data_IF_006585841643
#
_entry.id   IF_006585841643
#
_cell.length_a   1.000
_cell.length_b   1.000
_cell.length_c   1.000
_cell.angle_alpha   90.00
_cell.angle_beta   90.00
_cell.angle_gamma   90.00
#
_symmetry.space_group_name_H-M   'P 1'
#
loop_
_entity.id
_entity.type
_entity.pdbx_description
1 polymer ?
#
# COMPACT_ATOMS: atom_id res chain seq x y z
N UNK A 1 -9.14 15.14 20.21
CA UNK A 1 -9.43 13.98 18.93
C UNK A 1 -10.72 14.18 18.74
N UNK A 2 -10.29 14.56 16.97
CA UNK A 2 -11.65 14.94 16.39
C UNK A 2 -12.19 13.39 15.71
N UNK A 3 -13.07 13.20 15.85
CA UNK A 3 -13.60 11.82 15.25
C UNK A 3 -14.72 12.45 14.02
N UNK A 4 -14.55 11.90 12.53
CA UNK A 4 -15.59 11.99 11.39
C UNK A 4 -15.65 10.81 11.73
N UNK A 5 -17.30 10.50 11.61
CA UNK A 5 -18.29 9.60 11.39
C UNK A 5 -18.34 9.07 9.88
N UNK A 6 -17.04 8.95 8.69
CA UNK A 6 -17.13 8.51 7.64
C UNK A 6 -16.50 7.31 7.11
N UNK A 7 -16.20 6.51 6.64
CA UNK A 7 -15.57 6.05 5.65
C UNK A 7 -14.83 6.34 4.82
N UNK A 8 -13.04 6.24 4.97
CA UNK A 8 -12.73 6.74 3.62
C UNK A 8 -12.31 6.64 2.75
N UNK A 9 -12.06 6.89 1.48
CA UNK A 9 -12.13 6.41 -0.13
C UNK A 9 -12.04 7.71 -1.01
N UNK A 10 -11.17 6.60 -2.20
CA UNK A 10 -11.09 7.74 -3.10
C UNK A 10 -11.88 8.90 -3.71
N UNK A 11 -12.97 8.85 -3.17
CA UNK A 11 -14.25 10.35 -3.91
C UNK A 11 -14.97 10.22 -2.73
N UNK A 12 -16.08 11.61 -2.52
CA UNK A 12 -17.34 11.67 -1.68
C UNK A 12 -18.21 10.60 -2.29
N UNK A 13 -18.90 10.00 -1.25
CA UNK A 13 -20.05 9.18 -2.57
C UNK A 13 -20.84 8.49 -1.01
N UNK A 14 -21.78 7.53 -1.43
CA UNK A 14 -22.64 6.36 -0.41
C UNK A 14 -22.58 5.20 -0.95
N UNK A 15 -21.99 4.77 -0.30
CA UNK A 15 -21.35 3.36 -0.63
C UNK A 15 -22.48 2.23 0.34
N UNK A 16 -22.23 1.15 -0.21
CA UNK A 16 -22.54 -0.22 0.49
C UNK A 16 -21.70 -1.04 1.00
N UNK A 17 -21.95 -1.06 2.60
CA UNK A 17 -20.79 -2.11 3.52
C UNK A 17 -21.79 -3.30 4.06
N UNK A 18 -20.67 -4.65 3.89
CA UNK A 18 -21.00 -5.76 4.45
C UNK A 18 -20.63 -6.12 5.69
N UNK A 19 -21.54 -5.86 6.81
CA UNK A 19 -21.68 -6.15 7.79
C UNK A 19 -21.33 -7.09 9.10
N UNK A 20 -21.83 -8.54 8.09
CA UNK A 20 -21.88 -9.68 8.25
C UNK A 20 -21.01 -10.27 7.67
N UNK A 21 -19.86 -10.13 7.66
CA UNK A 21 -18.49 -11.12 7.08
C UNK A 21 -18.27 -11.92 8.05
N UNK A 22 -17.86 -13.44 7.64
CA UNK A 22 -17.07 -13.97 8.01
C UNK A 22 -15.28 -13.34 8.37
N UNK A 23 -14.81 -13.82 10.10
CA UNK A 23 -13.51 -13.62 10.35
C UNK A 23 -12.80 -12.22 10.03
N UNK A 24 -13.69 -11.16 10.60
CA UNK A 24 -13.27 -9.81 10.51
C UNK A 24 -13.91 -8.78 9.59
N UNK A 25 -14.16 -9.87 8.40
CA UNK A 25 -13.34 -9.35 7.00
C UNK A 25 -14.60 -8.11 6.42
N UNK A 26 -15.42 -7.68 7.34
CA UNK A 26 -16.43 -6.37 7.14
C UNK A 26 -16.12 -5.58 6.34
N UNK A 27 -16.49 -5.02 5.45
CA UNK A 27 -16.18 -4.21 4.03
C UNK A 27 -16.88 -3.57 2.85
N UNK A 28 -16.48 -2.43 2.59
CA UNK A 28 -17.39 -2.02 0.79
C UNK A 28 -17.48 -3.15 0.15
N UNK A 29 -18.85 -3.58 -0.20
CA UNK A 29 -19.36 -4.53 -1.59
C UNK A 29 -20.50 -3.63 -1.79
N UNK A 30 -20.81 -4.14 -3.14
CA UNK A 30 -21.90 -3.71 -3.92
C UNK A 30 -22.76 -4.76 -3.09
N UNK A 31 -24.31 -3.92 -3.23
CA UNK A 31 -25.25 -5.23 -2.23
C UNK A 31 -25.50 -5.36 -0.76
N UNK A 32 -24.27 -4.71 0.33
CA UNK A 32 -24.25 -4.79 1.46
C UNK A 32 -25.46 -4.17 2.25
N UNK A 33 -25.42 -4.71 3.68
CA UNK A 33 -26.75 -4.34 4.20
C UNK A 33 -26.53 -3.29 4.79
N UNK A 34 -25.58 -2.38 5.12
CA UNK A 34 -25.67 -0.89 5.41
C UNK A 34 -25.23 -0.32 4.03
N UNK A 35 -25.94 1.40 4.28
CA UNK A 35 -25.48 2.47 3.34
C UNK A 35 -24.60 2.68 4.54
N UNK A 36 -23.33 3.21 3.72
CA UNK A 36 -22.21 4.39 4.52
C UNK A 36 -22.03 5.22 3.83
N UNK A 37 -21.35 6.88 4.51
CA UNK A 37 -21.44 7.68 4.03
C UNK A 37 -19.87 7.84 4.28
N UNK A 38 -18.87 7.88 2.43
CA UNK A 38 -17.63 7.97 2.45
C UNK A 38 -16.97 9.24 1.77
N UNK A 39 -15.99 9.48 2.38
CA UNK A 39 -14.96 10.64 1.89
C UNK A 39 -13.50 10.24 1.58
N UNK A 40 -13.44 11.43 1.21
CA UNK A 40 -11.68 11.15 0.68
C UNK A 40 -11.19 12.09 2.15
N UNK A 41 -9.57 11.46 2.41
CA UNK A 41 -8.63 12.39 3.64
C UNK A 41 -8.29 13.91 3.17
N UNK A 42 -8.51 13.91 2.06
CA UNK A 42 -7.75 15.71 1.37
C UNK A 42 -9.08 16.29 1.11
N UNK A 43 -10.58 16.17 1.55
CA UNK A 43 -11.65 16.52 2.14
C UNK A 43 -12.07 16.78 3.36
N UNK A 44 -11.77 16.00 3.78
CA UNK A 44 -12.13 16.20 5.57
C UNK A 44 -10.64 16.67 6.20
N UNK A 45 -9.48 16.78 5.74
CA UNK A 45 -8.07 17.36 6.78
C UNK A 45 -7.58 18.38 6.08
N UNK A 46 -7.64 19.52 6.61
CA UNK A 46 -6.82 20.64 5.59
C UNK A 46 -5.90 20.87 6.66
N UNK A 47 -5.36 20.39 7.73
CA UNK A 47 -3.93 20.49 8.28
C UNK A 47 -2.84 19.41 7.80
N UNK A 48 -2.26 19.78 7.79
CA UNK A 48 -0.61 19.17 7.74
C UNK A 48 -0.71 17.94 8.64
N UNK A 49 -0.46 16.52 7.59
CA UNK A 49 -0.68 15.55 7.97
C UNK A 49 0.59 14.67 8.09
N UNK A 50 1.05 14.44 9.29
CA UNK A 50 2.24 13.54 9.27
C UNK A 50 2.42 11.95 9.63
N UNK A 51 1.55 11.74 10.06
CA UNK A 51 1.59 10.27 10.29
C UNK A 51 0.23 9.44 9.64
N UNK A 52 -0.15 8.65 9.01
CA UNK A 52 -1.22 8.01 8.59
C UNK A 52 -0.81 6.45 8.87
N UNK A 53 -1.77 6.21 9.65
CA UNK A 53 -2.10 4.31 9.64
C UNK A 53 -3.19 3.55 9.07
N UNK A 54 -3.18 2.66 8.67
CA UNK A 54 -4.74 2.07 7.48
C UNK A 54 -4.60 0.94 7.98
N UNK A 55 -5.63 0.30 7.84
CA UNK A 55 -5.92 -0.84 9.01
C UNK A 55 -7.83 -0.71 8.20
N UNK A 56 -8.33 -0.88 6.65
CA UNK A 56 -9.70 -0.94 7.02
C UNK A 56 -10.07 -1.62 5.90
N UNK A 57 -9.85 -2.76 6.16
CA UNK A 57 -10.72 -3.98 5.35
C UNK A 57 -10.65 -4.31 3.57
N UNK A 58 -9.42 -3.73 3.01
CA UNK A 58 -9.58 -3.79 1.76
C UNK A 58 -9.98 -2.42 0.93
N UNK A 59 -10.07 -1.14 2.01
CA UNK A 59 -10.32 0.01 1.33
C UNK A 59 -9.03 1.03 1.36
N UNK A 60 -7.83 0.50 1.40
CA UNK A 60 -6.64 1.30 1.87
C UNK A 60 -5.95 1.17 0.67
N UNK A 61 -5.88 1.28 -0.78
CA UNK A 61 -5.88 1.70 -1.91
C UNK A 61 -6.77 3.25 -2.47
N UNK A 62 -7.66 2.65 -2.29
CA UNK A 62 -9.09 4.11 -2.35
C UNK A 62 -8.82 5.32 -1.46
N UNK A 63 -8.77 4.88 -0.01
CA UNK A 63 -8.35 5.86 0.82
C UNK A 63 -7.49 7.16 0.70
N UNK A 64 -6.01 5.69 0.40
CA UNK A 64 -4.46 6.25 -0.46
C UNK A 64 -4.90 7.04 -1.23
N UNK A 65 -5.43 6.94 -2.65
CA UNK A 65 -5.77 7.97 -3.78
C UNK A 65 -6.93 9.08 -3.14
N UNK A 66 -7.41 8.99 -2.20
CA UNK A 66 -8.11 10.23 -1.61
C UNK A 66 -7.45 11.19 -0.55
N UNK A 67 -6.22 10.56 -0.22
CA UNK A 67 -5.40 10.54 0.28
C UNK A 67 -4.06 11.86 -0.41
N UNK A 68 -4.08 11.69 -2.10
CA UNK A 68 -3.29 11.59 -2.83
C UNK A 68 -2.32 12.76 -2.52
N UNK A 69 -3.14 14.12 -2.24
CA UNK A 69 -2.78 15.50 -2.03
C UNK A 69 -2.01 16.06 -0.83
N UNK A 70 -2.53 15.34 0.09
CA UNK A 70 -1.50 15.05 1.20
C UNK A 70 -0.10 13.85 1.23
N UNK A 71 -0.74 13.13 0.94
CA UNK A 71 0.70 12.30 0.63
C UNK A 71 2.10 12.63 -0.58
N UNK A 72 1.88 14.03 -0.91
CA UNK A 72 2.54 14.72 -2.29
C UNK A 72 3.19 15.48 -1.52
N UNK A 73 2.39 16.76 -0.70
CA UNK A 73 2.69 17.42 -0.20
C UNK A 73 3.17 17.70 1.20
N UNK A 74 2.86 16.96 2.08
CA UNK A 74 3.32 16.24 3.42
C UNK A 74 4.13 15.30 3.74
N UNK A 75 4.10 14.66 2.54
CA UNK A 75 5.14 13.84 3.33
C UNK A 75 4.85 12.72 4.61
N UNK A 76 3.69 12.12 4.69
CA UNK A 76 3.62 12.05 6.01
C UNK A 76 4.28 10.18 6.15
N UNK A 77 4.78 10.03 7.07
CA UNK A 77 5.13 8.42 7.31
C UNK A 77 3.89 7.71 7.21
N UNK A 78 3.84 6.46 6.77
CA UNK A 78 2.71 5.66 6.89
C UNK A 78 3.18 4.42 7.39
N UNK A 79 1.76 3.53 8.05
CA UNK A 79 1.87 2.47 7.84
C UNK A 79 0.17 1.87 7.26
N UNK A 80 0.64 0.76 6.54
CA UNK A 80 -0.47 0.45 5.86
C UNK A 80 -0.51 -1.19 5.86
N UNK A 81 -1.74 -1.69 6.05
CA UNK A 81 -2.20 -2.81 5.88
C UNK A 81 -2.27 -3.35 4.72
N UNK A 82 -1.16 -4.43 4.51
CA UNK A 82 -1.67 -5.07 2.40
C UNK A 82 -2.06 -6.54 2.86
N UNK A 83 -2.89 -7.19 3.47
CA UNK A 83 -2.93 -8.41 4.00
C UNK A 83 -4.38 -8.59 3.42
N UNK A 84 -4.90 -7.59 3.19
CA UNK A 84 -6.89 -7.47 2.95
C UNK A 84 -7.10 -7.71 1.86
N UNK A 85 -6.30 -7.48 0.74
CA UNK A 85 -6.05 -7.88 -1.03
C UNK A 85 -4.52 -8.35 -1.20
N UNK A 86 -4.77 -9.65 -2.42
CA UNK A 86 -3.29 -10.04 -2.73
C UNK A 86 -2.76 -8.86 -3.26
N UNK A 87 -3.40 -7.48 -4.02
CA UNK A 87 -2.81 -6.71 -4.98
C UNK A 87 -2.27 -5.70 -4.08
N UNK A 88 -2.62 -5.34 -2.72
CA UNK A 88 -2.27 -4.61 -1.75
C UNK A 88 -0.92 -4.87 -1.66
N UNK A 89 -0.40 -5.91 -1.31
CA UNK A 89 0.76 -5.84 -1.60
C UNK A 89 2.32 -5.75 -2.30
N UNK A 90 1.49 -4.83 -3.51
CA UNK A 90 2.11 -4.48 -4.51
C UNK A 90 1.81 -2.93 -4.80
N UNK A 91 0.01 -3.22 -5.22
CA UNK A 91 -0.76 -1.73 -5.90
C UNK A 91 0.07 -0.58 -4.72
N UNK A 92 0.01 -0.70 -3.56
CA UNK A 92 -0.03 0.09 -2.00
C UNK A 92 1.56 0.52 -2.43
N UNK A 93 2.39 -0.01 -2.38
CA UNK A 93 3.76 0.61 -2.47
C UNK A 93 4.23 1.04 -3.87
N UNK A 94 3.62 0.50 -4.91
CA UNK A 94 3.81 0.89 -6.32
C UNK A 94 3.33 2.35 -6.66
N UNK A 95 1.22 2.88 -5.52
CA UNK A 95 0.98 4.07 -5.71
C UNK A 95 2.19 5.37 -4.91
N UNK A 96 2.23 4.79 -3.71
CA UNK A 96 3.31 5.57 -2.84
C UNK A 96 4.81 6.16 -3.49
N UNK A 97 5.57 5.16 -4.23
CA UNK A 97 6.37 5.34 -4.98
C UNK A 97 6.01 6.36 -5.82
N UNK A 98 4.87 6.18 -6.96
CA UNK A 98 4.90 7.00 -7.85
C UNK A 98 4.27 8.81 -7.57
N UNK A 99 3.67 8.85 -5.85
CA UNK A 99 3.82 9.95 -5.61
C UNK A 99 4.94 10.29 -5.33
N UNK A 100 5.85 9.66 -4.23
CA UNK A 100 7.08 10.27 -3.78
C UNK A 100 7.63 8.98 -3.57
N UNK A 101 8.84 8.92 -4.75
CA UNK A 101 10.79 8.41 -5.02
C UNK A 101 11.10 8.59 -3.74
N UNK A 102 10.83 9.57 -2.75
CA UNK A 102 12.01 9.85 -1.53
C UNK A 102 11.51 9.93 -0.31
N UNK A 103 11.46 8.27 -0.17
CA UNK A 103 10.91 7.58 0.83
C UNK A 103 11.50 6.46 0.77
N UNK A 104 11.94 6.21 2.18
CA UNK A 104 11.88 4.56 2.22
C UNK A 104 11.69 4.06 3.11
N UNK A 105 11.41 2.72 2.41
CA UNK A 105 10.02 1.89 2.57
C UNK A 105 10.56 -0.01 2.95
N UNK A 106 9.77 -0.59 3.82
CA UNK A 106 9.80 -1.62 4.61
C UNK A 106 8.20 -2.08 4.71
N UNK A 107 8.80 -3.71 4.02
CA UNK A 107 7.45 -4.43 4.69
C UNK A 107 7.66 -5.04 6.33
N UNK A 108 6.96 -5.27 7.17
CA UNK A 108 7.10 -5.57 8.18
C UNK A 108 5.80 -6.96 8.60
N UNK A 109 5.95 -8.10 8.67
CA UNK A 109 5.17 -9.13 9.84
C UNK A 109 4.92 -8.79 11.10
N UNK A 110 4.11 -8.36 11.75
CA UNK A 110 3.43 -8.14 13.10
C UNK A 110 2.65 -9.56 13.80
N UNK A 111 2.53 -10.13 12.49
CA UNK A 111 1.45 -11.92 13.13
C UNK A 111 2.49 -12.47 13.92
N UNK A 112 2.10 -13.61 14.38
CA UNK A 112 2.31 -14.84 14.94
C UNK A 112 2.25 -16.18 13.60
N UNK A 113 1.31 -16.39 13.35
CA UNK A 113 1.79 -17.70 12.53
C UNK A 113 -0.09 -17.71 11.00
N UNK A 114 -0.17 -16.48 11.23
CA UNK A 114 -1.39 -16.46 9.91
C UNK A 114 -1.22 -14.71 8.80
N UNK A 115 -1.36 -15.35 7.43
CA UNK A 115 -0.83 -14.04 7.11
C UNK A 115 -1.59 -12.78 6.77
N UNK A 116 -2.25 -11.95 8.68
CA UNK A 116 -2.51 -11.15 8.72
C UNK A 116 -1.75 -10.35 9.66
N UNK A 117 -1.76 -9.31 9.48
CA UNK A 117 -1.04 -8.31 10.58
C UNK A 117 0.73 -8.08 9.42
N UNK A 118 0.09 -8.21 8.22
CA UNK A 118 1.32 -7.45 7.23
C UNK A 118 1.47 -5.98 7.21
N UNK A 119 2.25 -5.35 7.15
CA UNK A 119 1.88 -3.64 7.64
C UNK A 119 3.21 -3.57 6.33
N UNK A 120 3.05 -2.76 4.84
CA UNK A 120 3.90 -1.81 4.76
C UNK A 120 3.98 -0.04 5.01
N UNK A 121 5.43 -0.04 5.37
CA UNK A 121 5.89 1.32 5.52
C UNK A 121 6.35 2.38 4.96
N UNK A 122 6.08 3.30 5.21
CA UNK A 122 6.99 4.52 4.03
C UNK A 122 7.16 5.48 5.60
N UNK A 123 8.89 5.64 4.97
CA UNK A 123 9.51 7.36 5.85
C UNK A 123 10.06 7.40 4.64
N UNK A 124 9.24 8.79 5.35
CA UNK A 124 10.30 9.85 4.42
C UNK A 124 11.28 10.23 4.61
N UNK A 125 13.00 10.32 3.79
CA UNK A 125 13.88 10.98 3.69
C UNK A 125 14.07 12.26 4.25
N UNK A 126 14.60 12.75 4.97
CA UNK A 126 14.92 13.94 5.45
C UNK A 126 16.22 14.54 3.89
N UNK A 127 15.08 15.82 3.18
CA UNK A 127 15.89 16.50 2.20
C UNK A 127 17.05 17.02 2.73
N UNK A 128 18.30 16.47 2.45
CA UNK A 128 19.31 17.31 2.62
C UNK A 128 19.54 18.36 1.19
N UNK A 129 19.40 19.30 0.98
CA UNK A 129 19.56 20.37 0.14
C UNK A 129 20.95 20.03 -0.49
N UNK A 130 21.38 18.99 -1.22
CA UNK A 130 22.76 18.93 -2.02
C UNK A 130 22.46 18.59 -3.42
N UNK A 131 22.91 20.15 -3.60
CA UNK A 131 22.81 19.87 -5.57
C UNK A 131 23.97 19.70 -5.74
N UNK A 132 24.28 17.88 -5.92
CA UNK A 132 24.87 17.27 -6.46
C UNK A 132 24.23 15.93 -7.85
N UNK A 133 24.05 15.76 -8.90
CA UNK A 133 23.42 14.66 -9.82
C UNK A 133 24.58 13.14 -8.96
N UNK A 134 23.42 12.65 -8.48
CA UNK A 134 23.01 11.74 -7.39
C UNK A 134 22.03 10.91 -7.46
N UNK A 135 21.27 11.32 -8.55
CA UNK A 135 19.68 10.30 -9.08
C UNK A 135 19.74 8.44 -9.08
N UNK A 136 20.82 8.11 -8.98
CA UNK A 136 21.45 6.64 -9.34
C UNK A 136 21.43 5.80 -8.02
N UNK A 137 21.65 6.48 -7.01
CA UNK A 137 21.38 5.27 -5.50
C UNK A 137 20.47 4.99 -4.96
N UNK A 138 19.34 6.69 -5.00
CA UNK A 138 18.24 5.97 -4.56
C UNK A 138 16.99 5.59 -5.03
N UNK A 139 17.64 5.38 -6.80
CA UNK A 139 16.44 4.15 -7.72
C UNK A 139 16.89 2.98 -7.61
N UNK A 140 18.38 2.71 -7.40
CA UNK A 140 18.83 1.35 -7.40
C UNK A 140 18.09 0.41 -5.65
N UNK A 141 18.40 1.83 -4.34
CA UNK A 141 17.67 1.30 -3.24
C UNK A 141 16.59 0.91 -3.63
N UNK A 142 15.41 1.47 -3.99
CA UNK A 142 14.23 1.18 -4.07
C UNK A 142 13.68 0.06 -4.59
N UNK A 143 14.69 -0.28 -5.81
CA UNK A 143 14.31 -1.62 -6.62
C UNK A 143 14.76 -2.65 -5.99
N UNK A 144 15.69 -2.64 -5.13
CA UNK A 144 16.94 -3.46 -4.10
C UNK A 144 15.10 -3.76 -3.19
N UNK A 145 14.94 -2.48 -2.25
CA UNK A 145 13.72 -2.48 -1.24
C UNK A 145 12.47 -3.30 -2.02
N UNK A 146 12.35 -3.14 -3.41
CA UNK A 146 10.98 -3.74 -3.95
C UNK A 146 11.47 -5.22 -4.15
N UNK A 147 12.34 -5.88 -4.94
CA UNK A 147 13.13 -7.16 -4.71
C UNK A 147 12.48 -7.87 -3.36
N UNK A 148 13.43 -7.31 -2.26
CA UNK A 148 13.29 -8.07 -0.97
C UNK A 148 11.73 -7.76 -0.73
N UNK A 149 11.00 -6.79 -0.81
CA UNK A 149 9.25 -7.22 -0.64
C UNK A 149 8.57 -8.43 -1.71
N UNK A 150 9.35 -8.40 -2.53
CA UNK A 150 8.48 -9.79 -3.18
C UNK A 150 9.09 -11.09 -2.90
N UNK A 151 10.30 -10.80 -2.51
CA UNK A 151 11.16 -12.21 -1.78
C UNK A 151 10.41 -12.58 -0.42
N UNK A 152 9.76 -11.58 0.55
CA UNK A 152 9.03 -11.66 1.09
C UNK A 152 7.30 -12.05 1.33
N UNK A 153 7.10 -11.30 -0.35
CA UNK A 153 5.61 -11.67 -0.95
C UNK A 153 5.87 -13.63 -1.38
N UNK A 154 6.78 -14.03 -1.98
CA UNK A 154 7.20 -15.33 -2.29
C UNK A 154 7.02 -15.94 -1.35
N UNK A 155 7.76 -15.79 0.50
CA UNK A 155 7.84 -16.72 1.31
C UNK A 155 6.79 -17.00 1.95
N UNK A 156 5.54 -16.09 1.81
CA UNK A 156 3.93 -16.32 2.26
C UNK A 156 3.71 -17.23 1.20
N UNK A 157 3.84 -17.67 -0.11
CA UNK A 157 3.10 -18.92 -0.54
C UNK A 157 3.41 -20.15 0.05
N UNK A 158 3.97 -19.91 0.90
CA UNK A 158 4.43 -21.40 2.10
C UNK A 158 3.63 -21.64 2.52
N UNK A 159 3.05 -20.28 3.39
CA UNK A 159 1.88 -20.26 4.77
C UNK A 159 0.68 -20.64 4.17
N UNK A 160 0.12 -19.91 2.74
CA UNK A 160 -1.00 -20.27 2.05
C UNK A 160 -0.86 -21.48 1.67
N UNK A 161 -0.27 -22.56 1.38
CA UNK A 161 -0.46 -23.84 0.94
C UNK A 161 -0.29 -25.08 2.06
N UNK A 162 0.60 -24.16 2.95
CA UNK A 162 0.57 -25.25 4.62
C UNK A 162 -1.07 -24.70 4.82
N UNK A 163 -2.16 -24.31 4.46
CA UNK A 163 -3.20 -24.11 4.93
C UNK A 163 -3.99 -24.47 3.97
N UNK A 164 -3.99 -24.97 2.79
CA UNK A 164 -4.99 -25.59 2.04
C UNK A 164 -5.49 -24.04 1.23
N UNK A 165 -5.01 -22.88 1.26
CA UNK A 165 -5.43 -21.95 0.44
C UNK A 165 -4.97 -21.84 -0.84
N UNK A 166 -4.80 -22.67 -1.63
CA UNK A 166 -4.62 -22.96 -3.02
C UNK A 166 -4.66 -21.84 -4.04
N UNK A 167 -5.59 -21.17 -4.19
CA UNK A 167 -5.99 -19.92 -4.77
C UNK A 167 -5.27 -18.87 -5.17
N UNK A 168 -5.06 -18.48 -3.21
CA UNK A 168 -4.36 -17.55 -2.54
C UNK A 168 -3.03 -17.71 -3.32
N UNK A 169 -2.19 -18.53 -2.65
CA UNK A 169 -1.21 -19.29 -3.62
C UNK A 169 -0.33 -18.73 -4.48
N UNK A 170 -1.28 -19.28 -5.84
CA UNK A 170 -1.68 -19.38 -7.10
C UNK A 170 -1.93 -17.42 -7.44
N UNK A 171 -2.25 -16.82 -6.63
CA UNK A 171 -2.75 -15.34 -7.06
C UNK A 171 -1.75 -14.50 -6.89
N UNK A 172 -0.67 -14.86 -5.26
CA UNK A 172 0.32 -14.32 -5.14
C UNK A 172 1.14 -14.60 -6.04
N UNK A 173 1.33 -15.54 -6.10
CA UNK A 173 2.85 -15.95 -7.39
C UNK A 173 2.78 -15.39 -8.33
N UNK A 174 1.36 -15.32 -9.03
CA UNK A 174 0.82 -14.57 -10.08
C UNK A 174 1.55 -12.75 -10.24
N UNK A 175 0.63 -12.31 -9.00
CA UNK A 175 1.34 -11.22 -8.63
C UNK A 175 2.66 -10.85 -8.30
N UNK A 176 3.32 -11.53 -8.03
CA UNK A 176 4.78 -11.29 -7.52
C UNK A 176 5.04 -11.59 -9.24
N UNK A 177 5.19 -12.47 -10.11
CA UNK A 177 5.20 -12.20 -11.46
C UNK A 177 4.89 -10.90 -12.03
N UNK A 178 4.07 -10.06 -12.06
CA UNK A 178 3.46 -9.14 -12.61
C UNK A 178 4.48 -7.89 -11.90
N UNK A 179 4.80 -8.05 -10.75
CA UNK A 179 5.59 -7.13 -9.71
C UNK A 179 6.87 -6.74 -10.43
N UNK A 180 7.60 -8.12 -10.80
CA UNK A 180 8.97 -8.22 -11.41
C UNK A 180 8.38 -7.92 -12.55
N UNK A 181 8.00 -8.17 -13.45
CA UNK A 181 8.41 -7.02 -15.08
C UNK A 181 8.51 -5.62 -14.47
N UNK A 182 7.22 -4.90 -13.73
CA UNK A 182 7.60 -3.86 -13.14
C UNK A 182 8.85 -3.30 -12.83
N UNK A 183 9.78 -4.30 -11.99
CA UNK A 183 10.86 -3.80 -11.39
C UNK A 183 12.15 -4.29 -12.79
N UNK A 184 11.39 -5.03 -13.92
CA UNK A 184 12.24 -5.12 -14.55
C UNK A 184 12.43 -3.78 -15.89
N UNK A 185 10.96 -3.03 -15.98
CA UNK A 185 10.75 -1.71 -16.57
C UNK A 185 11.70 -0.83 -15.82
N UNK A 186 11.45 -0.89 -14.47
CA UNK A 186 12.00 0.53 -13.91
C UNK A 186 13.99 0.48 -14.52
N UNK A 187 14.67 -1.14 -14.22
CA UNK A 187 15.83 -1.01 -14.83
C UNK A 187 16.02 -0.78 -15.94
N UNK A 188 15.15 -0.96 -16.88
CA UNK A 188 15.32 -0.55 -18.19
C UNK A 188 15.56 1.06 -18.24
N UNK A 189 14.82 1.38 -18.14
CA UNK A 189 14.14 2.92 -17.89
C UNK A 189 15.69 3.95 -17.01
N UNK A 190 16.12 2.81 -16.18
CA UNK A 190 17.34 3.64 -15.68
C UNK A 190 18.84 3.04 -16.56
N UNK A 191 18.79 2.06 -17.23
CA UNK A 191 19.43 1.77 -18.45
C UNK A 191 19.64 2.46 -19.45
N UNK A 192 18.10 3.44 -19.66
CA UNK A 192 17.95 4.77 -20.62
C UNK A 192 18.75 5.62 -20.64
N UNK A 193 18.28 6.19 -19.26
CA UNK A 193 18.69 7.60 -18.60
C UNK A 193 20.25 7.76 -18.80
N UNK A 194 20.81 6.99 -18.17
CA UNK A 194 22.60 6.55 -18.44
C UNK A 194 23.28 6.17 -19.23
N UNK A 195 22.39 6.03 -20.43
CA UNK A 195 23.31 6.06 -21.31
C UNK A 195 24.13 6.83 -22.99
#
# INVERSE_FOLDING_TARGET
INIINRGVWSSNDVLTFSSHMPDSASRILPGGDIVVQVSTIDTDIHEKINFIKMDIEGAELDALLGARTHIISDRPKLAICVYHTVQDIWKIPQFIYNCNNKQKFYLRYHGTNVPEELVFYANPEPCFETCCDENLEPSINNILELIETMYEAVNQVKYFLLENKQLEAIELLSLTSEATKTIQKSIENLTNEYR
#
